data_IF_502308032851
#
_entry.id   IF_502308032851
#
_cell.length_a   1.000
_cell.length_b   1.000
_cell.length_c   1.000
_cell.angle_alpha   90.00
_cell.angle_beta   90.00
_cell.angle_gamma   90.00
#
_symmetry.space_group_name_H-M   'P 1'
#
loop_
_entity.id
_entity.type
_entity.pdbx_description
1 polymer ?
#
# COMPACT_ATOMS: atom_id res chain seq x y z
N UNK A 1 -3.33 -13.46 -17.50
CA UNK A 1 -4.00 -14.33 -16.80
C UNK A 1 -3.59 -14.20 -15.44
N UNK A 2 -4.55 -14.15 -14.68
CA UNK A 2 -4.27 -14.00 -13.04
C UNK A 2 -3.37 -15.17 -12.43
N UNK A 3 -2.23 -15.02 -11.86
CA UNK A 3 -1.71 -15.93 -11.26
C UNK A 3 -2.13 -15.81 -9.68
N UNK A 4 -2.59 -16.58 -9.22
CA UNK A 4 -3.55 -16.79 -7.62
C UNK A 4 -2.38 -17.79 -7.11
N UNK A 5 -1.30 -17.19 -7.21
CA UNK A 5 -0.15 -17.61 -5.84
C UNK A 5 -0.72 -17.30 -4.59
N UNK A 6 -1.19 -16.39 -4.54
CA UNK A 6 -0.96 -15.75 -3.03
C UNK A 6 -2.56 -16.52 -2.24
N UNK A 7 -3.49 -17.19 -3.31
CA UNK A 7 -4.62 -18.24 -2.84
C UNK A 7 -3.76 -19.58 -2.01
N UNK A 8 -3.59 -19.55 -2.98
CA UNK A 8 -2.33 -21.22 -2.69
C UNK A 8 -1.58 -21.14 -1.65
N UNK A 9 -0.88 -20.27 -1.18
CA UNK A 9 -0.29 -19.68 0.12
C UNK A 9 -0.83 -20.05 0.86
N UNK A 10 -1.95 -19.18 1.24
CA UNK A 10 -2.85 -19.06 2.02
C UNK A 10 -3.86 -20.15 2.56
N UNK A 11 -3.94 -21.03 1.23
CA UNK A 11 -4.41 -22.54 1.82
C UNK A 11 -3.26 -23.13 2.49
N UNK A 12 -2.09 -23.20 2.57
CA UNK A 12 -1.03 -23.72 2.82
C UNK A 12 -0.40 -23.39 4.65
N UNK A 13 -1.05 -22.38 4.74
CA UNK A 13 -0.01 -21.76 5.99
C UNK A 13 -1.10 -20.66 6.86
N UNK A 14 -1.03 -20.78 8.10
CA UNK A 14 -1.73 -19.85 9.11
C UNK A 14 -1.00 -18.72 9.85
N UNK A 15 0.05 -18.10 8.40
CA UNK A 15 0.84 -17.11 8.24
C UNK A 15 -0.27 -15.88 7.37
N UNK A 16 -0.26 -14.44 8.24
CA UNK A 16 -1.01 -13.60 7.13
C UNK A 16 -0.33 -13.54 5.53
N UNK A 17 -1.72 -13.69 4.88
CA UNK A 17 -0.73 -13.67 3.45
C UNK A 17 -1.44 -12.35 2.93
N UNK A 18 -0.86 -11.61 1.99
CA UNK A 18 -0.60 -10.43 1.32
C UNK A 18 -0.18 -10.25 0.02
N UNK A 19 -1.93 -10.07 -0.47
CA UNK A 19 -1.75 -10.44 -2.18
C UNK A 19 -1.31 -8.76 -2.85
N UNK A 20 -0.69 -8.42 -3.79
CA UNK A 20 -0.17 -7.68 -4.70
C UNK A 20 -1.01 -7.78 -6.12
N UNK A 21 -2.22 -7.39 -6.62
CA UNK A 21 -2.55 -7.57 -7.66
C UNK A 21 -1.72 -7.13 -8.83
N UNK A 22 -1.23 -7.88 -9.55
CA UNK A 22 -0.27 -6.99 -10.62
C UNK A 22 -1.43 -6.90 -12.19
N UNK A 23 -0.54 -5.63 -12.89
CA UNK A 23 -1.41 -5.39 -13.82
C UNK A 23 -1.08 -6.08 -15.04
N UNK A 24 -1.78 -6.87 -15.90
CA UNK A 24 -1.54 -7.01 -17.44
C UNK A 24 -1.92 -6.68 -18.02
N UNK A 25 -1.78 -7.20 -19.20
CA UNK A 25 -2.43 -7.00 -20.49
C UNK A 25 -3.99 -6.78 -20.67
N UNK A 26 -4.92 -7.46 -19.93
CA UNK A 26 -6.12 -7.76 -20.02
C UNK A 26 -6.94 -6.38 -18.97
N UNK A 27 -7.95 -6.55 -18.48
CA UNK A 27 -8.62 -5.65 -18.11
C UNK A 27 -8.36 -4.75 -16.93
N UNK A 28 -6.70 -3.42 -17.35
CA UNK A 28 -5.83 -3.14 -16.41
C UNK A 28 -5.64 -4.02 -15.10
N UNK A 29 -5.57 -5.04 -14.58
CA UNK A 29 -5.19 -5.55 -13.69
C UNK A 29 -6.81 -5.95 -12.57
N UNK A 30 -7.64 -6.13 -13.46
CA UNK A 30 -8.78 -6.36 -12.55
C UNK A 30 -9.00 -7.79 -12.13
N UNK A 31 -8.93 -8.65 -13.37
CA UNK A 31 -9.16 -10.22 -13.14
C UNK A 31 -7.81 -10.86 -12.46
N UNK A 32 -6.96 -9.67 -12.21
CA UNK A 32 -6.15 -10.60 -10.87
C UNK A 32 -6.19 -9.71 -9.36
N UNK A 33 -6.92 -8.61 -9.36
CA UNK A 33 -7.63 -8.44 -8.32
C UNK A 33 -8.69 -8.64 -7.75
N UNK A 34 -9.93 -9.44 -8.67
CA UNK A 34 -10.64 -9.87 -8.31
C UNK A 34 -10.71 -11.83 -8.21
N UNK A 35 -9.20 -12.03 -8.24
CA UNK A 35 -8.76 -13.32 -7.72
C UNK A 35 -8.52 -13.36 -6.89
N UNK A 36 -7.48 -12.58 -6.67
CA UNK A 36 -7.42 -12.09 -5.23
C UNK A 36 -7.95 -11.53 -3.63
N UNK A 37 -9.41 -10.68 -4.26
CA UNK A 37 -10.41 -10.69 -3.31
C UNK A 37 -11.31 -11.48 -2.42
N UNK A 38 -11.45 -12.67 -4.01
CA UNK A 38 -13.18 -13.39 -3.69
C UNK A 38 -12.48 -15.07 -3.82
N UNK A 39 -11.99 -14.61 -2.00
CA UNK A 39 -11.45 -15.85 -1.76
C UNK A 39 -12.33 -16.84 -0.96
N UNK A 40 -12.49 -18.41 -0.99
CA UNK A 40 -13.54 -19.08 -0.09
C UNK A 40 -13.66 -18.52 1.47
N UNK A 41 -14.48 -18.97 2.25
CA UNK A 41 -14.39 -19.19 3.50
C UNK A 41 -13.74 -19.98 4.69
N UNK A 42 -12.14 -19.40 5.48
CA UNK A 42 -11.36 -19.97 5.75
C UNK A 42 -9.85 -19.71 5.53
N UNK A 43 -9.93 -18.96 3.83
CA UNK A 43 -8.72 -18.75 3.62
C UNK A 43 -8.23 -17.75 3.12
N UNK A 44 -8.51 -16.63 4.14
CA UNK A 44 -8.19 -15.18 3.89
C UNK A 44 -6.73 -14.67 2.80
N UNK A 45 -7.11 -13.44 2.24
CA UNK A 45 -5.93 -12.94 1.80
C UNK A 45 -5.99 -11.59 2.09
N UNK A 46 -4.70 -10.40 2.46
CA UNK A 46 -5.44 -9.47 2.61
C UNK A 46 -4.79 -9.03 1.28
N UNK A 47 -5.07 -8.24 1.11
CA UNK A 47 -5.46 -7.08 -1.27
C UNK A 47 -5.03 -6.14 -0.67
N UNK A 48 -3.74 -5.73 -1.08
CA UNK A 48 -3.37 -3.98 -1.61
C UNK A 48 -4.18 -3.66 -2.96
N UNK A 49 -3.86 -2.45 -3.27
CA UNK A 49 -4.11 -1.96 -4.38
C UNK A 49 -3.40 -2.84 -5.29
N UNK A 50 -3.69 -2.33 -6.60
CA UNK A 50 -3.35 -3.35 -8.10
C UNK A 50 -1.80 -2.49 -8.10
N UNK A 51 -0.60 -2.98 -8.40
CA UNK A 51 0.86 -2.99 -8.50
C UNK A 51 0.67 -2.13 -7.20
N UNK A 52 0.68 -2.35 -5.95
CA UNK A 52 0.47 -1.44 -4.80
C UNK A 52 1.49 -2.10 -3.91
N UNK A 53 2.94 -2.50 -4.58
CA UNK A 53 4.03 -3.26 -3.74
C UNK A 53 4.37 -2.95 -2.64
N UNK A 54 4.82 -1.12 -2.81
CA UNK A 54 4.92 -0.57 -1.84
C UNK A 54 4.17 -0.40 -0.10
N UNK A 55 2.62 -0.82 -0.27
CA UNK A 55 1.92 -0.30 0.71
C UNK A 55 2.26 -2.04 0.89
N UNK A 56 1.97 -2.82 0.19
CA UNK A 56 2.24 -4.55 0.54
C UNK A 56 3.51 -4.49 1.98
N UNK A 57 4.63 -4.10 1.50
CA UNK A 57 5.68 -4.14 2.32
C UNK A 57 5.29 -3.27 3.49
N UNK A 58 4.52 -2.08 3.59
CA UNK A 58 4.06 -1.18 4.74
C UNK A 58 3.25 -2.33 6.10
N UNK A 59 2.24 -2.71 5.47
CA UNK A 59 1.12 -3.88 5.93
C UNK A 59 1.98 -4.94 6.26
N UNK A 60 3.21 -5.59 5.66
CA UNK A 60 3.83 -6.07 6.31
C UNK A 60 4.35 -5.91 7.34
N UNK A 61 5.27 -5.23 6.90
CA UNK A 61 6.05 -4.32 8.71
C UNK A 61 4.81 -4.05 9.72
N UNK A 62 3.61 -3.64 9.57
CA UNK A 62 2.74 -3.25 10.53
C UNK A 62 2.48 -4.23 11.28
N UNK A 63 2.12 -5.50 10.52
CA UNK A 63 2.12 -6.76 11.34
C UNK A 63 3.05 -7.29 12.19
N UNK A 64 4.75 -7.37 11.52
CA UNK A 64 5.38 -7.67 12.42
C UNK A 64 5.47 -6.60 13.61
N UNK A 65 5.41 -4.86 13.43
CA UNK A 65 5.75 -4.39 14.33
C UNK A 65 4.34 -4.41 15.76
N UNK A 66 3.52 -5.13 15.52
CA UNK A 66 2.75 -5.64 16.83
C UNK A 66 3.81 -6.42 17.89
N UNK A 67 4.49 -7.17 17.20
CA UNK A 67 5.29 -8.03 18.25
C UNK A 67 6.70 -7.36 18.46
N UNK A 68 7.03 -6.33 17.48
CA UNK A 68 8.36 -6.00 17.51
C UNK A 68 8.22 -4.90 17.50
N UNK A 69 8.91 -3.86 18.90
CA UNK A 69 9.11 -2.39 18.87
C UNK A 69 9.95 -1.81 18.31
N UNK A 70 10.74 -2.68 17.84
CA UNK A 70 12.33 -1.29 16.79
C UNK A 70 11.18 -1.08 15.26
N UNK A 71 11.09 -2.06 14.82
CA UNK A 71 9.99 -2.31 13.56
C UNK A 71 8.46 -0.96 13.76
N UNK A 72 8.04 -1.08 14.96
CA UNK A 72 7.13 -0.19 15.42
C UNK A 72 7.65 1.39 15.52
N UNK A 73 8.79 1.09 15.47
CA UNK A 73 9.31 2.58 15.91
C UNK A 73 9.70 3.19 14.82
N UNK A 74 10.40 2.20 14.14
CA UNK A 74 10.70 2.55 12.66
C UNK A 74 9.13 2.87 11.29
N UNK A 75 8.55 2.43 11.83
CA UNK A 75 7.27 3.00 11.10
C UNK A 75 6.90 4.03 11.25
N UNK A 76 6.63 4.23 12.91
CA UNK A 76 6.28 5.45 13.24
C UNK A 76 7.06 7.00 12.88
N UNK A 77 8.65 6.75 12.65
CA UNK A 77 9.33 7.70 12.35
C UNK A 77 9.58 7.86 10.27
N UNK A 78 8.80 6.89 10.01
CA UNK A 78 8.75 6.80 8.96
C UNK A 78 7.76 7.37 8.12
N UNK A 79 6.33 7.50 9.16
CA UNK A 79 4.90 7.75 8.95
C UNK A 79 5.14 9.40 8.98
N UNK A 80 5.78 9.87 10.25
CA UNK A 80 5.95 10.78 10.51
C UNK A 80 7.14 11.88 9.61
N UNK A 81 7.96 11.53 9.08
CA UNK A 81 8.70 11.65 7.60
C UNK A 81 7.75 12.28 6.31
N UNK A 82 6.91 11.32 6.18
CA UNK A 82 6.07 10.89 5.15
C UNK A 82 5.02 12.86 5.32
N UNK A 83 4.88 12.75 6.78
CA UNK A 83 3.64 13.91 7.07
C UNK A 83 4.37 15.05 6.78
N UNK A 84 5.73 15.03 7.40
CA UNK A 84 6.56 16.55 7.22
C UNK A 84 6.56 16.87 5.55
N UNK A 85 6.95 15.93 4.46
CA UNK A 85 7.16 16.14 3.03
C UNK A 85 5.55 16.62 2.67
N UNK A 86 4.89 15.94 3.05
CA UNK A 86 3.29 16.59 2.16
C UNK A 86 3.53 18.20 2.81
N UNK A 87 3.57 18.10 4.35
CA UNK A 87 3.29 19.64 4.52
C UNK A 87 4.18 20.67 4.03
N UNK A 88 5.26 20.40 3.30
CA UNK A 88 6.42 20.96 3.24
C UNK A 88 6.21 21.03 1.35
N UNK A 89 5.32 20.46 0.99
CA UNK A 89 4.60 20.46 -0.35
C UNK A 89 3.58 21.46 -0.78
N UNK A 90 2.78 21.48 0.34
CA UNK A 90 2.04 22.30 0.66
C UNK A 90 2.30 23.29 0.67
N UNK A 91 3.23 23.76 1.64
CA UNK A 91 3.57 25.00 1.78
C UNK A 91 4.59 25.68 0.70
N UNK A 92 5.39 24.67 0.20
CA UNK A 92 5.69 25.27 -1.45
C UNK A 92 4.34 25.90 -2.39
N UNK A 93 3.61 24.84 -1.82
CA UNK A 93 2.19 25.44 -3.44
C UNK A 93 1.66 26.36 -2.52
N UNK A 94 1.59 26.72 -1.63
CA UNK A 94 1.00 27.85 -1.16
C UNK A 94 1.78 29.20 -1.08
N UNK A 95 3.33 29.26 -0.98
CA UNK A 95 4.12 30.23 -1.35
C UNK A 95 4.19 30.57 -2.80
N UNK A 96 4.10 29.88 -3.79
CA UNK A 96 3.98 29.82 -5.42
C UNK A 96 2.41 30.48 -5.55
N UNK A 97 1.41 29.89 -4.83
CA UNK A 97 0.50 30.99 -5.17
C UNK A 97 0.34 32.31 -4.81
N UNK A 98 0.74 32.52 -3.37
CA UNK A 98 1.01 33.49 -3.29
C UNK A 98 2.10 34.51 -4.14
N UNK A 99 2.86 33.90 -5.04
CA UNK A 99 3.82 35.09 -5.67
C UNK A 99 3.30 34.93 -6.98
N UNK A 100 2.19 34.16 -7.36
CA UNK A 100 1.71 34.13 -8.72
C UNK A 100 0.77 35.15 -8.40
N UNK A 101 -0.20 35.52 -7.08
CA UNK A 101 -1.39 36.93 -7.00
C UNK A 101 -0.53 37.92 -6.88
N UNK A 102 0.46 38.03 -6.10
CA UNK A 102 1.25 38.96 -5.91
C UNK A 102 1.69 39.37 -7.64
N UNK A 103 2.65 38.63 -8.07
CA UNK A 103 2.44 39.56 -9.71
C UNK A 103 1.60 39.65 -10.21
N UNK A 104 0.29 39.72 -10.42
CA UNK A 104 -0.75 40.35 -10.71
C UNK A 104 -1.15 41.44 -10.23
N UNK A 105 -0.61 42.58 -9.56
CA UNK A 105 -1.05 43.65 -8.59
C UNK A 105 -0.01 44.44 -9.65
#
# INVERSE_FOLDING_TARGET
KAAHLAGILAAHTTLPVIAVPIKSSTLDGLDALLSSVQMPKGVPVATVAIDGGDNASILAEQILGVFDAGVAERLSTAKENMKQEIQAKDQAIAEQAQAMLDAQK
#
